data_IF_889978809427
#
_entry.id   IF_889978809427
#
_cell.length_a   1.000
_cell.length_b   1.000
_cell.length_c   1.000
_cell.angle_alpha   90.00
_cell.angle_beta   90.00
_cell.angle_gamma   90.00
#
_symmetry.space_group_name_H-M   'P 1'
#
loop_
_entity.id
_entity.type
_entity.pdbx_description
1 polymer ?
#
# COMPACT_ATOMS: atom_id res chain seq x y z
N UNK A 1 17.94 5.40 -23.81
CA UNK A 1 17.97 4.41 -22.88
C UNK A 1 19.07 3.12 -22.94
N UNK A 2 19.44 3.11 -22.98
CA UNK A 2 20.64 1.96 -23.73
C UNK A 2 20.18 0.81 -23.50
N UNK A 3 19.79 -0.16 -24.20
CA UNK A 3 19.18 -1.78 -24.09
C UNK A 3 20.29 -2.07 -23.12
N UNK A 4 19.21 -2.75 -21.57
CA UNK A 4 19.75 -3.66 -20.73
C UNK A 4 19.57 -5.09 -21.01
N UNK A 5 21.15 -5.64 -21.15
CA UNK A 5 21.39 -6.78 -21.14
C UNK A 5 19.96 -7.72 -20.52
N UNK A 6 20.01 -8.76 -21.51
CA UNK A 6 19.39 -9.98 -20.99
C UNK A 6 18.79 -10.22 -19.35
N UNK A 7 17.97 -10.09 -18.49
CA UNK A 7 17.65 -10.52 -17.23
C UNK A 7 18.80 -11.49 -16.29
N UNK A 8 19.95 -11.23 -16.07
CA UNK A 8 20.74 -12.17 -15.50
C UNK A 8 20.05 -13.12 -14.78
N UNK A 9 19.95 -14.68 -15.16
CA UNK A 9 19.81 -15.71 -14.21
C UNK A 9 20.50 -15.48 -12.45
N UNK A 10 19.90 -15.07 -11.36
CA UNK A 10 20.67 -15.23 -9.92
C UNK A 10 19.99 -16.15 -9.22
N UNK A 11 19.99 -17.51 -9.80
CA UNK A 11 19.16 -18.34 -8.23
C UNK A 11 20.09 -18.88 -7.25
N UNK A 12 21.24 -18.64 -7.16
CA UNK A 12 22.33 -18.60 -6.49
C UNK A 12 21.95 -17.74 -4.70
N UNK A 13 21.52 -16.45 -5.05
CA UNK A 13 21.00 -15.22 -4.20
C UNK A 13 19.95 -16.05 -3.68
N UNK A 14 18.63 -17.00 -4.45
CA UNK A 14 17.91 -17.09 -3.40
C UNK A 14 17.95 -18.38 -2.94
N UNK A 15 18.91 -19.13 -3.13
CA UNK A 15 19.88 -20.36 -2.33
C UNK A 15 20.07 -19.82 -1.37
N UNK A 16 20.91 -19.05 -1.18
CA UNK A 16 22.22 -18.54 -0.28
C UNK A 16 21.15 -17.65 0.76
N UNK A 17 19.90 -17.17 0.49
CA UNK A 17 19.56 -16.08 1.45
C UNK A 17 18.05 -16.74 2.18
N UNK A 18 17.17 -17.83 1.54
CA UNK A 18 16.48 -18.59 1.70
C UNK A 18 16.43 -19.86 1.88
N UNK A 19 17.41 -20.75 1.47
CA UNK A 19 17.28 -22.11 1.12
C UNK A 19 16.61 -22.11 0.37
N UNK A 20 15.98 -21.94 -0.82
CA UNK A 20 14.64 -21.70 -0.99
C UNK A 20 14.67 -23.01 -1.86
N UNK A 21 15.43 -23.54 -2.61
CA UNK A 21 15.95 -25.35 -3.22
C UNK A 21 15.18 -26.14 -2.06
N UNK A 22 14.73 -26.16 -0.74
CA UNK A 22 14.83 -27.03 0.35
C UNK A 22 12.64 -26.72 0.28
N UNK A 23 12.46 -25.45 -0.59
CA UNK A 23 10.41 -25.26 -0.18
C UNK A 23 10.04 -26.16 -0.78
N UNK A 24 8.53 -26.31 0.13
CA UNK A 24 7.31 -27.34 -0.58
C UNK A 24 7.24 -26.68 -2.32
N UNK A 25 7.22 -25.40 -2.70
CA UNK A 25 7.11 -24.77 -3.85
C UNK A 25 8.56 -25.00 -4.52
N UNK A 26 8.93 -25.21 -4.43
CA UNK A 26 10.24 -25.50 -5.81
C UNK A 26 10.44 -26.67 -5.52
N UNK A 27 10.01 -27.93 -4.54
CA UNK A 27 10.15 -29.50 -4.65
C UNK A 27 9.07 -29.80 -5.56
N UNK A 28 7.91 -29.01 -5.33
CA UNK A 28 6.22 -29.32 -6.06
C UNK A 28 6.66 -28.90 -7.59
N UNK A 29 6.99 -27.47 -7.98
CA UNK A 29 7.80 -27.17 -9.24
C UNK A 29 8.70 -28.15 -10.25
N UNK A 30 10.04 -28.82 -9.02
CA UNK A 30 10.54 -29.80 -9.60
C UNK A 30 9.77 -31.15 -10.22
N UNK A 31 8.80 -31.95 -9.23
CA UNK A 31 8.27 -32.88 -9.79
C UNK A 31 6.99 -32.61 -10.90
N UNK A 32 6.36 -31.47 -11.02
CA UNK A 32 5.48 -31.17 -12.12
C UNK A 32 6.25 -31.26 -13.75
N UNK A 33 7.78 -30.67 -13.71
CA UNK A 33 8.59 -30.28 -14.49
C UNK A 33 9.00 -31.95 -14.82
N UNK A 34 9.16 -32.89 -14.03
CA UNK A 34 9.82 -33.98 -14.33
C UNK A 34 8.72 -34.82 -14.77
N UNK A 35 7.44 -35.12 -14.47
CA UNK A 35 6.00 -35.57 -14.61
C UNK A 35 5.74 -35.33 -15.85
N UNK A 36 5.88 -34.14 -16.21
CA UNK A 36 5.24 -33.47 -17.80
C UNK A 36 6.10 -33.82 -18.82
N UNK A 37 7.51 -33.67 -18.52
CA UNK A 37 8.55 -34.50 -19.71
C UNK A 37 9.41 -35.47 -19.62
N UNK A 38 8.74 -36.22 -18.95
CA UNK A 38 9.36 -37.26 -18.60
C UNK A 38 10.51 -37.77 -18.24
N UNK A 39 11.24 -36.53 -18.15
CA UNK A 39 12.65 -36.14 -17.67
C UNK A 39 13.37 -35.77 -16.74
N UNK A 40 14.13 -35.87 -16.08
CA UNK A 40 14.94 -35.03 -14.76
C UNK A 40 15.28 -33.50 -15.74
N UNK A 41 15.25 -32.69 -14.67
CA UNK A 41 15.20 -31.49 -15.15
C UNK A 41 16.56 -31.53 -15.58
N UNK A 42 17.18 -31.00 -16.58
CA UNK A 42 18.88 -30.44 -17.39
C UNK A 42 19.22 -30.57 -16.35
N UNK A 43 20.77 -30.57 -16.12
CA UNK A 43 21.49 -29.80 -15.25
C UNK A 43 22.70 -28.94 -16.65
N UNK A 44 22.46 -27.80 -16.69
CA UNK A 44 23.61 -27.43 -17.36
C UNK A 44 25.20 -27.31 -16.89
N UNK A 45 26.41 -26.87 -17.67
CA UNK A 45 27.69 -27.35 -17.07
C UNK A 45 27.84 -25.76 -16.16
N UNK A 46 28.14 -26.04 -15.28
CA UNK A 46 28.76 -25.09 -13.81
C UNK A 46 27.37 -24.69 -13.06
N UNK A 47 26.43 -25.30 -13.27
CA UNK A 47 24.94 -25.13 -12.12
C UNK A 47 25.12 -25.79 -11.19
N UNK A 48 24.10 -26.44 -10.32
CA UNK A 48 24.39 -27.02 -9.28
C UNK A 48 22.84 -27.09 -9.22
N UNK A 49 22.67 -28.37 -8.90
CA UNK A 49 20.62 -29.01 -8.62
C UNK A 49 19.95 -28.08 -7.98
N UNK A 50 20.25 -27.32 -7.22
CA UNK A 50 19.59 -26.57 -6.28
C UNK A 50 19.17 -25.45 -6.89
N UNK A 51 20.09 -24.93 -7.71
CA UNK A 51 20.07 -23.66 -8.78
C UNK A 51 19.10 -23.69 -9.61
N UNK A 52 19.35 -24.97 -9.97
CA UNK A 52 18.78 -25.40 -11.24
C UNK A 52 16.88 -25.67 -11.11
N UNK A 53 17.03 -26.11 -9.36
CA UNK A 53 15.55 -26.30 -8.83
C UNK A 53 14.71 -25.25 -8.80
N UNK A 54 15.95 -23.90 -8.35
CA UNK A 54 14.73 -23.21 -7.89
C UNK A 54 14.54 -22.25 -9.47
N UNK A 55 15.64 -22.01 -10.35
CA UNK A 55 15.35 -21.14 -11.76
C UNK A 55 14.42 -21.99 -12.29
N UNK A 56 13.49 -23.75 -12.34
CA UNK A 56 12.77 -23.91 -12.63
C UNK A 56 11.46 -23.90 -12.07
N UNK A 57 11.85 -23.35 -10.91
CA UNK A 57 10.25 -22.52 -10.26
C UNK A 57 10.21 -21.39 -10.37
N UNK A 58 11.32 -20.68 -10.52
CA UNK A 58 11.40 -18.90 -11.28
C UNK A 58 10.58 -18.89 -13.01
N UNK A 59 10.77 -19.69 -13.20
CA UNK A 59 10.43 -20.13 -15.04
C UNK A 59 9.07 -20.57 -14.93
N UNK A 60 8.15 -21.17 -13.79
CA UNK A 60 6.88 -21.61 -13.74
C UNK A 60 6.28 -20.43 -14.08
N UNK A 61 7.03 -19.06 -13.26
CA UNK A 61 5.78 -17.91 -13.20
C UNK A 61 5.98 -17.43 -14.29
N UNK A 62 6.89 -17.34 -15.02
CA UNK A 62 7.56 -16.98 -16.34
C UNK A 62 6.27 -17.49 -17.50
N UNK A 63 6.54 -18.61 -17.15
CA UNK A 63 4.96 -19.67 -18.07
C UNK A 63 3.45 -19.32 -17.77
N UNK A 64 3.43 -18.29 -16.85
CA UNK A 64 2.26 -17.88 -16.51
C UNK A 64 2.10 -16.05 -17.36
N UNK A 65 2.71 -15.27 -16.71
CA UNK A 65 2.89 -14.12 -16.99
C UNK A 65 3.37 -14.08 -18.77
N UNK A 66 4.47 -14.43 -19.22
CA UNK A 66 4.93 -14.71 -20.49
C UNK A 66 3.62 -15.53 -21.66
N UNK A 67 2.37 -15.78 -21.47
CA UNK A 67 1.66 -16.46 -22.31
C UNK A 67 1.67 -15.39 -23.58
N UNK A 68 1.72 -16.00 -24.83
CA UNK A 68 1.28 -15.39 -26.05
C UNK A 68 -0.17 -14.45 -26.17
N UNK A 69 -1.25 -15.64 -25.66
CA UNK A 69 -2.33 -15.70 -25.78
C UNK A 69 -2.98 -14.52 -24.51
N UNK A 70 -3.07 -13.26 -24.22
CA UNK A 70 -4.03 -12.32 -23.40
C UNK A 70 -5.14 -13.00 -22.80
N UNK A 71 -5.57 -14.01 -22.89
CA UNK A 71 -7.11 -14.40 -22.09
C UNK A 71 -6.32 -15.45 -21.45
N UNK A 72 -5.47 -16.40 -21.99
CA UNK A 72 -5.03 -17.43 -21.03
C UNK A 72 -3.42 -16.65 -19.85
N UNK A 73 -2.83 -15.67 -20.37
CA UNK A 73 -2.19 -15.21 -19.38
C UNK A 73 -3.40 -14.38 -18.40
N UNK A 74 -4.28 -13.54 -18.61
CA UNK A 74 -5.08 -12.93 -17.65
C UNK A 74 -5.40 -14.06 -16.65
N UNK A 75 -6.18 -15.27 -17.23
CA UNK A 75 -6.65 -16.02 -16.72
C UNK A 75 -5.66 -16.81 -15.49
N UNK A 76 -4.52 -17.11 -15.99
CA UNK A 76 -3.00 -17.58 -15.30
C UNK A 76 -3.12 -17.00 -14.06
N UNK A 77 -2.85 -15.04 -14.25
CA UNK A 77 -2.41 -14.01 -13.35
C UNK A 77 -3.82 -14.08 -12.06
N UNK A 78 -4.81 -14.10 -12.91
CA UNK A 78 -6.36 -14.33 -11.91
C UNK A 78 -6.06 -15.72 -10.76
N UNK A 79 -5.87 -17.02 -11.28
CA UNK A 79 -5.46 -18.10 -10.72
C UNK A 79 -4.42 -17.98 -9.89
N UNK A 80 -3.17 -17.51 -10.41
CA UNK A 80 -2.31 -16.47 -8.60
C UNK A 80 -2.67 -15.87 -8.07
N UNK A 81 -3.44 -14.67 -8.23
CA UNK A 81 -4.02 -14.33 -7.15
C UNK A 81 -4.74 -14.33 -6.16
N UNK A 82 -5.84 -15.61 -6.57
CA UNK A 82 -6.47 -16.17 -5.73
C UNK A 82 -5.52 -17.13 -4.81
N UNK A 83 -4.31 -17.99 -5.60
CA UNK A 83 -3.55 -18.60 -4.51
C UNK A 83 -3.11 -17.53 -3.42
N UNK A 84 -2.40 -16.90 -3.73
CA UNK A 84 -1.96 -15.47 -3.25
C UNK A 84 -2.23 -14.78 -2.17
N UNK A 85 -3.75 -14.56 -2.57
CA UNK A 85 -4.92 -14.05 -1.42
C UNK A 85 -5.23 -14.96 -0.25
N UNK A 86 -5.47 -16.47 -0.46
CA UNK A 86 -5.95 -17.29 0.64
C UNK A 86 -4.65 -17.57 1.38
N UNK A 87 -3.49 -17.08 0.65
CA UNK A 87 -2.22 -17.47 1.59
C UNK A 87 -1.86 -16.27 2.37
N UNK A 88 -1.91 -15.38 1.99
CA UNK A 88 -1.01 -13.90 3.05
C UNK A 88 -2.13 -12.63 3.14
N UNK A 89 -3.68 -13.12 3.14
CA UNK A 89 -4.69 -11.80 2.92
C UNK A 89 -4.89 -13.08 4.84
N UNK A 90 -5.37 -11.91 5.68
CA UNK A 90 -5.97 -12.19 6.92
C UNK A 90 -7.21 -12.95 6.98
N UNK A 91 -7.74 -13.82 7.58
CA UNK A 91 -8.74 -14.09 7.87
C UNK A 91 -9.82 -13.57 8.41
N UNK A 92 -11.04 -13.94 8.11
CA UNK A 92 -12.07 -12.70 9.36
C UNK A 92 -11.54 -13.40 10.84
N UNK A 93 -11.78 -14.84 11.53
CA UNK A 93 -11.69 -15.35 12.29
C UNK A 93 -10.17 -14.72 12.94
N UNK A 94 -8.78 -14.21 12.14
CA UNK A 94 -7.73 -14.08 12.57
C UNK A 94 -8.11 -12.55 13.16
N UNK A 95 -8.81 -12.04 13.05
CA UNK A 95 -9.19 -10.38 13.02
C UNK A 95 -9.05 -10.35 15.14
N UNK A 96 -8.45 -9.43 15.45
CA UNK A 96 -8.34 -9.43 16.73
C UNK A 96 -9.71 -8.18 17.40
N UNK A 97 -10.25 -9.24 18.68
CA UNK A 97 -11.00 -7.58 19.01
C UNK A 97 -10.93 -6.38 19.56
N UNK A 98 -9.82 -6.36 19.84
CA UNK A 98 -8.87 -5.17 19.76
C UNK A 98 -9.10 -4.21 18.55
N UNK A 99 -8.79 -4.55 17.58
CA UNK A 99 -9.25 -4.02 16.60
C UNK A 99 -10.86 -3.10 15.70
N UNK A 100 -11.31 -4.37 16.45
CA UNK A 100 -13.33 -3.57 16.06
C UNK A 100 -13.47 -2.80 17.46
N UNK A 101 -12.54 -2.78 18.70
CA UNK A 101 -13.30 -2.03 19.64
C UNK A 101 -12.68 -0.58 19.51
N UNK A 102 -11.22 -0.48 18.27
CA UNK A 102 -10.53 0.66 17.97
C UNK A 102 -11.16 1.89 17.24
N UNK A 103 -11.88 0.85 16.34
CA UNK A 103 -13.00 1.34 15.22
C UNK A 103 -14.49 1.88 15.48
N UNK A 104 -15.16 1.22 16.85
CA UNK A 104 -15.88 2.10 17.13
C UNK A 104 -15.39 2.72 18.22
N UNK A 105 -14.30 2.89 18.23
CA UNK A 105 -14.19 4.27 19.09
C UNK A 105 -13.87 5.34 18.27
N UNK A 106 -13.21 5.16 16.82
CA UNK A 106 -13.08 6.00 15.64
C UNK A 106 -14.20 6.49 15.45
N UNK A 107 -15.13 5.59 15.63
CA UNK A 107 -16.80 6.15 15.10
C UNK A 107 -17.66 7.21 16.46
N UNK A 108 -16.78 6.81 17.51
CA UNK A 108 -17.65 7.69 18.31
C UNK A 108 -16.54 8.85 18.38
N UNK A 109 -15.29 8.93 17.98
CA UNK A 109 -14.76 10.17 18.13
C UNK A 109 -15.27 11.16 16.50
N UNK A 110 -15.92 10.05 15.97
CA UNK A 110 -16.06 10.85 14.77
C UNK A 110 -17.82 11.52 14.57
N UNK A 111 -18.35 11.54 15.61
CA UNK A 111 -19.54 12.24 15.84
C UNK A 111 -20.62 10.77 15.35
N UNK A 112 -19.95 9.81 15.12
CA UNK A 112 -20.93 8.75 14.94
C UNK A 112 -21.58 7.91 15.70
N UNK A 113 -20.89 8.14 17.21
CA UNK A 113 -21.33 7.35 18.63
C UNK A 113 -22.69 7.21 18.18
N UNK A 114 -23.55 8.12 18.07
CA UNK A 114 -24.92 8.50 18.59
C UNK A 114 -26.22 7.38 17.58
N UNK A 115 -25.50 7.54 16.10
CA UNK A 115 -25.52 6.51 15.39
C UNK A 115 -25.79 4.99 16.00
N UNK A 116 -24.13 4.65 16.08
CA UNK A 116 -24.13 3.55 16.58
C UNK A 116 -24.85 2.73 17.77
N UNK A 117 -24.95 4.05 19.06
CA UNK A 117 -25.43 3.51 20.31
C UNK A 117 -27.08 3.16 20.06
N UNK A 118 -27.66 3.45 19.50
CA UNK A 118 -28.53 3.25 18.20
C UNK A 118 -29.16 2.48 17.57
N UNK A 119 -27.96 1.42 17.45
CA UNK A 119 -28.26 0.31 16.58
C UNK A 119 -28.49 -1.00 17.42
N UNK A 120 -29.24 -2.06 17.25
CA UNK A 120 -29.18 -3.64 17.70
C UNK A 120 -28.08 -4.04 17.93
N UNK A 121 -28.00 -4.75 18.12
CA UNK A 121 -27.02 -5.75 18.23
C UNK A 121 -26.96 -6.60 17.00
N UNK A 122 -27.89 -6.94 15.88
CA UNK A 122 -28.00 -7.45 14.90
C UNK A 122 -27.14 -6.49 13.73
N UNK A 123 -27.61 -5.10 13.81
CA UNK A 123 -27.01 -4.07 12.85
C UNK A 123 -25.57 -3.46 13.46
N UNK A 124 -24.93 -3.73 14.88
CA UNK A 124 -23.55 -3.44 15.15
C UNK A 124 -22.56 -5.07 14.71
N UNK A 125 -23.28 -6.40 14.75
CA UNK A 125 -22.67 -7.28 13.58
C UNK A 125 -22.57 -6.83 12.63
N UNK A 126 -23.59 -6.53 11.92
CA UNK A 126 -23.54 -6.42 10.39
C UNK A 126 -22.68 -5.66 9.71
N UNK A 127 -22.43 -4.05 10.65
CA UNK A 127 -21.68 -3.47 10.77
C UNK A 127 -20.07 -3.44 10.68
N UNK A 128 -19.96 -4.58 11.53
CA UNK A 128 -18.55 -4.73 12.11
C UNK A 128 -18.39 -5.80 10.72
N UNK A 129 -19.02 -6.78 10.60
CA UNK A 129 -18.86 -7.32 9.25
C UNK A 129 -18.51 -6.70 7.94
N UNK A 130 -19.12 -5.72 7.74
CA UNK A 130 -19.13 -4.62 6.18
C UNK A 130 -17.75 -4.44 6.61
N UNK A 131 -17.42 -3.75 8.29
CA UNK A 131 -16.07 -3.14 8.10
C UNK A 131 -14.50 -4.20 7.87
N UNK A 132 -14.76 -4.92 8.54
CA UNK A 132 -13.98 -6.10 8.05
C UNK A 132 -13.93 -6.81 6.76
N UNK A 133 -15.17 -7.00 6.13
CA UNK A 133 -15.10 -7.30 4.64
C UNK A 133 -13.98 -6.04 4.03
N UNK A 134 -14.39 -5.04 4.10
CA UNK A 134 -14.18 -3.71 3.00
C UNK A 134 -12.17 -3.11 3.69
N UNK A 135 -12.00 -3.81 5.10
CA UNK A 135 -10.50 -3.68 5.21
C UNK A 135 -9.82 -5.02 4.52
N UNK A 136 -10.57 -6.21 4.68
CA UNK A 136 -9.86 -7.99 4.18
C UNK A 136 -9.70 -7.26 2.87
N UNK A 137 -10.84 -6.52 2.00
CA UNK A 137 -10.99 -6.33 0.56
C UNK A 137 -9.77 -5.46 -0.18
N UNK A 138 -9.28 -4.23 0.95
CA UNK A 138 -8.29 -3.17 0.95
C UNK A 138 -6.60 -4.15 1.03
N UNK A 139 -6.59 -4.98 1.70
CA UNK A 139 -5.65 -5.69 1.83
C UNK A 139 -5.71 -6.81 0.86
N UNK A 140 -6.23 -6.91 0.14
CA UNK A 140 -6.20 -7.67 -1.10
C UNK A 140 -5.77 -7.15 -2.09
N UNK A 141 -6.79 -6.21 -2.34
CA UNK A 141 -6.55 -4.97 -3.39
C UNK A 141 -4.86 -4.49 -3.34
N UNK A 142 -4.16 -4.25 -2.21
CA UNK A 142 -3.33 -3.49 -2.26
C UNK A 142 -2.09 -4.88 -2.47
N UNK A 143 -2.57 -6.21 -1.69
CA UNK A 143 -1.52 -7.41 -2.38
C UNK A 143 -1.59 -7.65 -4.12
N UNK A 144 -2.86 -7.45 -4.53
CA UNK A 144 -3.00 -7.90 -6.13
C UNK A 144 -2.24 -6.45 -7.00
N UNK A 145 -2.18 -5.44 -6.46
CA UNK A 145 -1.20 -3.99 -7.14
C UNK A 145 0.20 -4.35 -7.41
N UNK A 146 0.75 -5.48 -6.73
CA UNK A 146 2.23 -6.06 -6.46
C UNK A 146 2.28 -7.37 -7.66
N UNK A 147 1.07 -7.97 -7.27
CA UNK A 147 1.30 -9.27 -8.64
C UNK A 147 1.04 -8.57 -9.38
N UNK A 148 -0.12 -7.69 -9.69
CA UNK A 148 -0.26 -7.24 -11.61
C UNK A 148 0.96 -6.33 -11.70
N UNK A 149 1.89 -5.43 -11.23
CA UNK A 149 2.58 -4.62 -11.44
C UNK A 149 3.91 -5.59 -11.54
N UNK A 150 4.12 -6.93 -10.70
CA UNK A 150 5.16 -7.31 -11.16
C UNK A 150 5.15 -8.76 -12.39
N UNK A 151 3.83 -8.95 -12.91
CA UNK A 151 3.31 -9.22 -14.05
C UNK A 151 3.38 -8.63 -15.21
N UNK A 152 3.01 -7.26 -15.03
CA UNK A 152 2.77 -6.62 -15.76
C UNK A 152 4.44 -5.87 -16.55
N UNK A 153 4.05 -5.31 -17.69
CA UNK A 153 5.29 -5.49 -18.85
C UNK A 153 6.23 -4.28 -18.69
N UNK A 154 5.52 -3.03 -17.27
CA UNK A 154 6.52 -2.03 -17.18
C UNK A 154 7.21 -2.31 -15.93
N UNK A 155 7.21 -3.84 -15.39
CA UNK A 155 8.32 -4.60 -14.38
C UNK A 155 9.20 -5.56 -15.34
N UNK A 156 9.35 -5.70 -16.62
CA UNK A 156 10.42 -6.24 -17.35
C UNK A 156 11.63 -6.24 -17.45
N UNK A 157 12.12 -4.72 -16.74
CA UNK A 157 13.51 -4.66 -16.16
C UNK A 157 13.86 -4.90 -14.87
N UNK A 158 13.26 -6.10 -14.44
CA UNK A 158 13.47 -6.53 -13.25
C UNK A 158 13.57 -7.76 -13.20
N UNK A 159 14.80 -8.51 -13.08
CA UNK A 159 14.71 -10.31 -12.50
C UNK A 159 14.07 -10.54 -11.95
N UNK A 160 13.95 -12.12 -12.52
CA UNK A 160 12.59 -13.17 -12.03
C UNK A 160 12.92 -13.38 -10.48
N UNK A 161 14.27 -13.35 -9.99
CA UNK A 161 14.94 -13.63 -8.78
C UNK A 161 14.42 -12.36 -8.04
N UNK A 162 14.75 -11.12 -8.39
CA UNK A 162 14.36 -9.90 -7.88
C UNK A 162 12.63 -10.27 -7.57
N UNK A 163 12.10 -9.68 -8.69
CA UNK A 163 10.43 -10.10 -8.59
C UNK A 163 10.17 -10.59 -7.42
N UNK A 164 11.09 -12.26 -6.97
CA UNK A 164 10.95 -13.06 -5.92
C UNK A 164 10.96 -12.82 -4.56
N UNK A 165 12.06 -11.94 -4.63
CA UNK A 165 12.81 -11.13 -3.39
C UNK A 165 11.98 -10.45 -2.97
N UNK A 166 11.37 -9.19 -3.48
CA UNK A 166 10.55 -8.06 -3.69
C UNK A 166 9.11 -8.82 -3.15
N UNK A 167 8.45 -9.62 -3.78
CA UNK A 167 7.18 -10.27 -3.11
C UNK A 167 7.45 -10.92 -2.32
N UNK A 168 8.13 -11.61 -1.70
CA UNK A 168 8.72 -12.31 -0.57
C UNK A 168 8.98 -11.76 0.91
N UNK A 169 9.58 -10.20 -0.10
CA UNK A 169 9.67 -9.25 1.28
C UNK A 169 8.24 -8.69 1.71
N UNK A 170 7.42 -7.75 0.60
CA UNK A 170 6.17 -7.19 1.13
C UNK A 170 5.72 -7.88 1.34
N UNK A 171 5.43 -9.29 1.30
CA UNK A 171 4.16 -10.09 1.92
C UNK A 171 4.61 -10.46 3.50
N UNK A 172 5.95 -10.12 4.22
CA UNK A 172 5.78 -9.73 5.18
C UNK A 172 5.81 -8.75 6.14
N UNK A 173 5.32 -7.43 5.07
CA UNK A 173 5.37 -6.30 5.42
C UNK A 173 3.84 -5.49 5.91
N UNK A 174 3.52 -4.40 6.81
CA UNK A 174 2.80 -3.91 7.07
C UNK A 174 3.05 -2.20 6.18
N UNK A 175 1.74 -1.59 5.53
CA UNK A 175 1.48 -0.31 4.89
C UNK A 175 2.73 0.71 5.82
N UNK A 176 3.14 1.94 4.90
CA UNK A 176 4.50 2.56 5.40
C UNK A 176 4.29 2.98 6.67
N UNK A 177 4.83 3.12 7.68
CA UNK A 177 4.69 4.07 9.02
C UNK A 177 5.34 5.45 9.01
N UNK A 178 4.94 6.22 8.71
CA UNK A 178 5.01 7.79 7.91
C UNK A 178 6.12 8.34 9.30
N UNK A 179 5.87 7.73 10.69
CA UNK A 179 6.00 8.41 12.15
C UNK A 179 7.45 7.91 12.11
N UNK A 180 8.28 6.36 12.06
CA UNK A 180 8.50 5.36 12.31
C UNK A 180 9.75 5.96 11.17
N UNK A 181 9.26 6.03 10.12
CA UNK A 181 9.82 6.55 8.59
C UNK A 181 10.05 4.81 8.38
N UNK A 182 9.32 3.65 8.57
CA UNK A 182 9.44 2.22 7.97
C UNK A 182 8.99 1.83 7.57
N UNK A 183 8.45 -0.23 7.30
CA UNK A 183 7.50 -0.48 6.57
C UNK A 183 7.77 -1.49 7.87
N UNK A 184 6.02 -2.09 8.78
CA UNK A 184 6.87 -2.52 9.69
C UNK A 184 6.12 -3.98 9.59
N UNK A 185 6.80 -5.17 10.47
CA UNK A 185 6.56 -6.31 9.99
C UNK A 185 4.76 -6.65 10.40
N UNK A 186 4.31 -7.76 9.16
CA UNK A 186 3.06 -7.57 9.60
C UNK A 186 2.93 -8.95 11.09
N UNK A 187 1.79 -8.30 11.84
CA UNK A 187 1.48 -9.22 12.85
C UNK A 187 0.39 -10.21 11.82
N UNK A 188 -0.18 -10.88 12.81
CA UNK A 188 -1.06 -12.12 12.43
C UNK A 188 -2.28 -11.61 12.73
N UNK A 189 -3.62 -11.64 12.23
CA UNK A 189 -4.85 -11.01 12.09
C UNK A 189 -4.80 -9.19 12.36
N UNK A 190 -3.26 -8.89 11.25
CA UNK A 190 -3.40 -7.44 10.91
C UNK A 190 -4.30 -7.17 9.81
N UNK A 191 -5.17 -6.22 10.03
CA UNK A 191 -6.02 -5.83 8.66
C UNK A 191 -5.43 -4.55 7.94
N UNK A 192 -3.81 -3.79 8.10
CA UNK A 192 -2.99 -3.38 7.41
C UNK A 192 -2.95 -4.03 6.34
N UNK A 193 -2.72 -2.96 4.94
CA UNK A 193 -2.55 -2.66 3.99
C UNK A 193 -1.50 -3.70 3.88
N UNK A 194 -0.51 -4.15 2.20
CA UNK A 194 0.64 -4.02 2.02
C UNK A 194 1.22 -3.18 1.82
N UNK A 195 2.56 -2.76 1.50
CA UNK A 195 3.44 -1.83 1.33
C UNK A 195 2.96 -1.03 -0.12
N UNK A 196 2.23 0.36 -0.54
CA UNK A 196 2.22 0.90 -1.77
C UNK A 196 3.43 0.79 -2.46
N UNK A 197 3.18 0.50 -4.01
CA UNK A 197 4.17 0.70 -5.27
C UNK A 197 4.52 2.05 -5.42
N UNK A 198 5.66 2.48 -4.78
CA UNK A 198 6.54 3.49 -5.56
C UNK A 198 7.51 3.23 -6.63
N UNK A 199 7.22 2.96 -7.96
CA UNK A 199 8.00 2.77 -8.65
C UNK A 199 9.74 3.14 -8.89
N UNK A 200 9.30 4.80 -8.56
CA UNK A 200 10.51 5.19 -8.45
C UNK A 200 11.60 4.59 -7.71
N UNK A 201 11.64 4.45 -6.65
CA UNK A 201 11.73 3.97 -5.28
C UNK A 201 12.15 2.42 -5.15
N UNK A 202 11.23 1.82 -5.91
CA UNK A 202 11.91 0.32 -6.42
C UNK A 202 12.55 0.35 -7.32
N UNK A 203 12.31 0.78 -8.16
CA UNK A 203 13.43 0.86 -9.47
C UNK A 203 14.71 1.32 -8.79
N UNK A 204 15.08 2.18 -8.14
CA UNK A 204 16.50 2.55 -7.52
C UNK A 204 16.99 1.64 -6.28
N UNK A 205 15.77 0.92 -6.07
CA UNK A 205 16.47 -0.26 -5.00
C UNK A 205 16.83 -1.50 -5.83
N UNK A 206 15.92 -1.78 -6.55
CA UNK A 206 16.33 -2.82 -7.73
C UNK A 206 17.22 -2.58 -8.80
N UNK A 207 17.64 -1.35 -8.86
CA UNK A 207 19.25 -1.03 -9.74
C UNK A 207 20.53 -1.30 -8.82
N UNK A 208 20.44 -0.88 -7.23
CA UNK A 208 21.41 -0.84 -6.31
C UNK A 208 21.59 -2.54 -6.25
N UNK A 209 20.73 -3.25 -5.87
CA UNK A 209 20.89 -4.76 -5.62
C UNK A 209 21.63 -5.15 -7.20
N UNK A 210 21.08 -5.34 -7.73
CA UNK A 210 21.64 -5.58 -9.28
C UNK A 210 22.70 -5.72 -9.12
N UNK A 211 23.21 -3.96 -9.33
CA UNK A 211 24.96 -3.53 -9.51
C UNK A 211 25.44 -4.71 -8.41
N UNK A 212 25.03 -4.53 -7.45
CA UNK A 212 25.87 -5.24 -6.34
C UNK A 212 26.46 -6.51 -6.72
N UNK A 213 24.83 -7.14 -7.38
CA UNK A 213 25.20 -8.68 -8.01
C UNK A 213 26.17 -8.99 -8.69
N UNK A 214 26.20 -8.23 -9.60
CA UNK A 214 26.59 -8.03 -10.89
C UNK A 214 28.43 -7.53 -10.94
N UNK A 215 28.54 -7.54 -9.30
CA UNK A 215 30.06 -6.63 -8.58
C UNK A 215 30.46 -5.11 -9.41
N UNK A 216 29.31 -4.61 -9.52
CA UNK A 216 29.29 -3.36 -9.80
C UNK A 216 29.37 -2.36 -8.65
N UNK A 217 29.76 -0.89 -8.98
CA UNK A 217 29.90 -0.25 -7.50
C UNK A 217 28.41 1.05 -7.84
N UNK A 218 27.94 0.83 -7.04
CA UNK A 218 26.40 1.67 -6.68
C UNK A 218 26.97 3.16 -6.32
N UNK A 219 26.38 4.06 -7.03
CA UNK A 219 26.33 5.32 -7.04
C UNK A 219 25.11 6.40 -6.81
N UNK A 220 25.08 7.07 -5.46
CA UNK A 220 24.26 7.95 -5.12
C UNK A 220 23.63 9.19 -6.56
N UNK A 221 24.15 8.92 -7.75
CA UNK A 221 24.15 10.03 -8.81
C UNK A 221 22.87 11.02 -8.47
N UNK A 222 21.33 10.13 -8.30
CA UNK A 222 20.42 11.00 -7.69
C UNK A 222 20.34 12.14 -6.90
N UNK A 223 20.89 11.71 -6.02
CA UNK A 223 20.57 12.47 -4.53
C UNK A 223 21.88 12.72 -4.01
N UNK A 224 23.15 12.95 -4.75
CA UNK A 224 24.03 12.77 -4.20
C UNK A 224 24.36 14.23 -2.95
N UNK A 225 24.02 15.74 -3.82
CA UNK A 225 24.14 16.63 -3.27
C UNK A 225 23.45 16.77 -1.53
N UNK A 226 22.01 15.94 -1.52
CA UNK A 226 21.14 16.20 -0.64
C UNK A 226 21.59 15.41 0.51
N UNK A 227 22.16 14.12 -0.26
CA UNK A 227 22.37 13.34 1.26
C UNK A 227 23.54 13.30 1.97
N UNK A 228 23.24 13.36 3.56
CA UNK A 228 24.48 13.23 4.45
C UNK A 228 25.13 12.11 4.01
N UNK A 229 26.27 11.81 5.13
CA UNK A 229 27.37 10.33 5.26
C UNK A 229 26.35 9.76 5.91
N UNK A 230 25.56 9.69 6.56
CA UNK A 230 24.94 8.79 7.19
C UNK A 230 23.87 8.40 7.20
N UNK A 231 22.98 8.86 5.94
CA UNK A 231 21.95 8.46 5.27
C UNK A 231 22.83 7.72 4.18
N UNK A 232 24.00 8.31 3.43
CA UNK A 232 24.38 7.14 2.83
C UNK A 232 24.93 6.10 3.12
N UNK A 233 25.71 5.50 4.26
CA UNK A 233 26.18 3.99 5.21
C UNK A 233 24.59 3.31 5.50
N UNK A 234 23.64 4.33 6.17
CA UNK A 234 22.61 3.51 6.22
C UNK A 234 22.10 2.92 5.05
N UNK A 235 22.07 3.18 3.81
CA UNK A 235 21.85 2.54 2.52
C UNK A 235 22.74 1.24 2.68
N UNK A 236 24.15 1.26 2.47
CA UNK A 236 24.92 0.62 2.42
C UNK A 236 25.13 -0.35 2.89
N UNK A 237 24.95 0.14 4.04
CA UNK A 237 24.73 -1.19 5.18
C UNK A 237 23.32 -2.02 4.97
N UNK A 238 22.31 -1.53 4.76
CA UNK A 238 20.83 -2.24 4.14
C UNK A 238 21.17 -3.30 2.59
N UNK A 239 21.56 -2.56 1.77
CA UNK A 239 22.63 -3.18 1.11
C UNK A 239 23.37 -4.33 1.02
N UNK A 240 24.17 -4.03 1.39
CA UNK A 240 25.05 -5.26 1.89
C UNK A 240 24.37 -6.53 2.83
N UNK A 241 23.28 -6.08 3.23
CA UNK A 241 22.03 -7.23 4.07
C UNK A 241 21.33 -7.66 3.44
N UNK A 242 20.86 -6.31 1.99
CA UNK A 242 19.77 -6.61 1.44
C UNK A 242 19.09 -6.94 1.81
N UNK A 243 18.30 -5.98 2.44
CA UNK A 243 17.17 -5.91 3.24
C UNK A 243 16.26 -5.25 2.71
N UNK A 244 15.44 -5.20 1.79
CA UNK A 244 14.33 -5.20 1.06
C UNK A 244 13.72 -3.69 1.99
N UNK A 245 13.29 -4.47 3.47
CA UNK A 245 12.09 -3.13 4.03
C UNK A 245 12.93 -1.75 4.34
N UNK A 246 13.94 -2.05 4.55
CA UNK A 246 15.26 -0.88 4.73
C UNK A 246 15.46 0.28 3.95
N UNK A 247 15.84 -0.72 2.74
CA UNK A 247 16.14 0.03 1.16
C UNK A 247 14.73 0.79 0.90
N UNK A 248 13.78 -0.04 0.45
CA UNK A 248 12.51 0.39 0.53
C UNK A 248 11.94 1.68 1.06
N UNK A 249 12.19 1.63 2.43
CA UNK A 249 12.07 2.47 3.40
C UNK A 249 12.71 3.95 3.27
N UNK A 250 14.01 3.59 3.41
CA UNK A 250 14.76 4.72 2.57
C UNK A 250 14.57 5.26 1.25
N UNK A 251 14.61 4.67 0.61
CA UNK A 251 13.94 5.17 -0.63
C UNK A 251 12.88 5.57 -1.32
N UNK A 252 11.65 5.37 -0.23
CA UNK A 252 10.54 6.28 -0.24
C UNK A 252 10.76 7.57 0.45
N UNK A 253 11.62 7.49 1.59
CA UNK A 253 12.09 8.80 2.16
C UNK A 253 12.99 9.90 1.51
N UNK A 254 13.59 9.25 0.38
CA UNK A 254 14.43 10.27 0.05
C UNK A 254 13.90 10.80 -1.51
N UNK A 255 12.94 9.56 -2.00
CA UNK A 255 12.22 9.72 -3.65
C UNK A 255 10.53 10.18 -2.71
N UNK A 256 10.50 11.53 -2.35
CA UNK A 256 9.52 12.16 -1.93
C UNK A 256 8.60 11.35 -3.61
N UNK A 257 7.41 10.95 -3.07
CA UNK A 257 6.42 11.02 -4.50
C UNK A 257 5.60 12.15 -4.86
N UNK A 258 5.97 13.95 -3.77
CA UNK A 258 6.11 15.17 -4.22
C UNK A 258 7.10 15.58 -3.94
N UNK A 259 7.62 16.56 -4.88
CA UNK A 259 8.81 16.97 -4.72
C UNK A 259 8.84 18.07 -3.24
N UNK A 260 9.72 18.15 -2.72
CA UNK A 260 9.62 19.62 -1.71
C UNK A 260 9.44 20.66 -2.32
N UNK A 261 10.09 21.08 -2.99
CA UNK A 261 9.66 22.47 -4.22
C UNK A 261 8.43 22.60 -4.29
N UNK A 262 7.42 21.75 -4.60
CA UNK A 262 5.97 21.87 -5.23
C UNK A 262 4.74 21.44 -4.31
N UNK A 263 5.52 21.62 -2.36
CA UNK A 263 4.75 21.67 -1.52
C UNK A 263 3.78 23.32 -1.74
N UNK A 264 4.88 24.67 -1.85
CA UNK A 264 4.18 25.49 -1.68
C UNK A 264 3.45 26.00 -3.24
N UNK A 265 3.43 25.16 -4.01
CA UNK A 265 2.61 25.37 -5.46
C UNK A 265 1.19 24.91 -4.88
N UNK A 266 0.47 26.18 -4.72
CA UNK A 266 -0.71 25.68 -4.50
C UNK A 266 -1.90 26.40 -5.96
N UNK A 267 -1.86 26.42 -7.04
CA UNK A 267 -2.14 26.72 -8.30
C UNK A 267 -2.74 24.48 -8.74
N UNK A 268 -4.20 24.76 -9.26
CA UNK A 268 -4.48 23.52 -9.32
C UNK A 268 -5.33 23.37 -9.82
N UNK A 269 -6.00 22.38 -10.26
CA UNK A 269 -7.78 21.98 -10.67
C UNK A 269 -8.27 20.75 -9.55
N UNK A 270 -10.08 21.38 -9.12
CA UNK A 270 -10.56 20.48 -8.74
C UNK A 270 -11.24 19.22 -9.93
N UNK A 271 -11.02 18.05 -9.68
CA UNK A 271 -11.50 17.30 -10.44
C UNK A 271 -12.20 16.51 -9.54
N UNK A 272 -13.66 16.48 -10.14
CA UNK A 272 -15.23 16.07 -9.57
C UNK A 272 -15.26 14.38 -10.08
N UNK A 273 -15.14 13.56 -9.47
CA UNK A 273 -15.43 12.17 -9.74
C UNK A 273 -16.69 11.71 -9.77
N UNK A 274 -18.06 11.47 -10.10
CA UNK A 274 -19.17 11.58 -10.27
C UNK A 274 -19.67 9.82 -9.45
N UNK A 275 -20.71 10.15 -8.36
CA UNK A 275 -21.22 9.31 -7.99
C UNK A 275 -21.00 7.75 -8.99
N UNK A 276 -20.61 6.69 -8.71
CA UNK A 276 -20.93 5.47 -8.97
C UNK A 276 -22.80 4.70 -9.03
N UNK A 277 -23.26 4.75 -10.23
CA UNK A 277 -24.81 4.09 -10.23
C UNK A 277 -24.96 2.69 -10.28
N UNK A 278 -23.36 2.33 -10.89
CA UNK A 278 -23.05 0.42 -10.72
C UNK A 278 -22.59 0.40 -12.11
N UNK A 279 -22.49 0.96 -13.36
CA UNK A 279 -21.86 1.06 -14.78
C UNK A 279 -20.94 2.25 -14.95
N UNK A 280 -20.58 3.09 -13.96
CA UNK A 280 -19.34 4.26 -14.32
C UNK A 280 -18.04 3.41 -14.04
N UNK A 281 -16.97 3.85 -14.55
CA UNK A 281 -15.71 3.31 -14.32
C UNK A 281 -14.95 4.66 -13.63
N UNK A 282 -15.24 5.33 -12.56
CA UNK A 282 -15.43 6.67 -12.13
C UNK A 282 -14.05 6.16 -11.31
N UNK A 283 -14.55 5.05 -10.43
CA UNK A 283 -13.53 4.65 -9.43
C UNK A 283 -12.26 4.00 -10.05
N UNK A 284 -12.35 3.91 -11.43
CA UNK A 284 -10.92 3.41 -12.03
C UNK A 284 -9.91 4.65 -12.01
N UNK A 285 -10.60 5.45 -12.72
CA UNK A 285 -10.15 7.15 -12.77
C UNK A 285 -9.66 7.55 -11.81
N UNK A 286 -10.53 7.72 -10.66
CA UNK A 286 -10.01 8.29 -9.26
C UNK A 286 -8.52 7.19 -8.61
N UNK A 287 -8.99 6.16 -8.73
CA UNK A 287 -7.66 5.12 -8.04
C UNK A 287 -6.70 5.75 -9.24
N UNK A 288 -6.47 5.57 -10.14
CA UNK A 288 -5.31 5.57 -10.86
C UNK A 288 -4.55 6.98 -10.61
N UNK A 289 -5.41 8.22 -10.65
CA UNK A 289 -4.67 9.87 -10.56
C UNK A 289 -4.17 9.83 -9.06
N UNK A 290 -4.57 8.78 -8.31
CA UNK A 290 -4.02 8.83 -6.68
C UNK A 290 -2.93 8.28 -6.25
N UNK A 291 -3.07 6.52 -7.08
CA UNK A 291 -2.07 5.29 -6.81
C UNK A 291 -0.63 5.89 -6.80
N UNK A 292 0.11 5.76 -6.08
CA UNK A 292 1.17 5.50 -6.21
C UNK A 292 1.71 7.00 -6.07
N UNK A 293 0.56 8.35 -5.64
CA UNK A 293 1.23 9.46 -5.30
C UNK A 293 2.39 10.19 -3.96
N UNK A 294 1.74 9.51 -2.85
CA UNK A 294 2.22 9.14 -1.55
C UNK A 294 1.18 10.15 -0.73
N UNK A 295 -0.12 9.90 -1.35
CA UNK A 295 -1.35 10.55 -0.57
C UNK A 295 -1.65 9.69 1.12
N UNK A 296 -1.27 8.41 1.26
CA UNK A 296 -1.73 7.57 2.24
C UNK A 296 -3.20 7.76 2.54
N UNK A 297 -4.27 7.76 1.55
CA UNK A 297 -5.79 7.14 1.54
C UNK A 297 -6.26 6.13 1.12
N UNK A 298 -6.66 5.82 2.06
CA UNK A 298 -7.51 4.30 1.23
C UNK A 298 -8.00 4.41 0.29
N UNK A 299 -8.47 5.62 -0.26
CA UNK A 299 -9.25 6.08 -1.76
C UNK A 299 -8.49 5.11 -2.46
N UNK A 300 -6.57 4.80 -2.86
CA UNK A 300 -5.84 4.62 -3.36
C UNK A 300 -6.04 3.20 -3.41
N UNK A 301 -7.07 2.94 -2.45
CA UNK A 301 -7.79 1.16 -3.63
C UNK A 301 -8.84 1.08 -3.97
N UNK A 302 -8.93 0.44 -5.32
CA UNK A 302 -9.91 0.20 -6.13
C UNK A 302 -11.01 0.36 -5.74
N UNK A 303 -11.40 -0.64 -5.02
CA UNK A 303 -12.60 -1.08 -3.96
C UNK A 303 -13.19 0.13 -2.89
N UNK A 304 -12.30 0.24 -2.17
CA UNK A 304 -12.99 1.57 -1.66
C UNK A 304 -12.77 2.84 -2.22
N UNK A 305 -11.93 3.13 -3.26
CA UNK A 305 -12.50 4.04 -4.25
C UNK A 305 -13.88 3.80 -5.22
N UNK A 306 -14.29 2.80 -5.57
CA UNK A 306 -16.09 2.20 -6.06
C UNK A 306 -16.74 2.18 -5.06
N UNK A 307 -16.40 1.91 -3.46
CA UNK A 307 -17.90 2.08 -2.16
C UNK A 307 -17.90 3.14 -1.98
N UNK A 308 -16.57 4.62 -1.99
CA UNK A 308 -16.85 5.86 -1.53
C UNK A 308 -17.82 6.44 -2.78
N UNK A 309 -17.33 6.05 -3.71
CA UNK A 309 -18.39 6.45 -5.07
C UNK A 309 -19.77 6.14 -5.20
N UNK A 310 -20.10 4.83 -4.70
CA UNK A 310 -21.33 4.31 -4.42
C UNK A 310 -22.14 5.53 -3.50
N UNK A 311 -21.11 5.96 -2.36
CA UNK A 311 -21.83 6.84 -1.56
C UNK A 311 -21.91 8.01 -2.00
N UNK A 312 -21.22 8.63 -2.56
CA UNK A 312 -21.71 9.71 -3.19
C UNK A 312 -20.37 10.34 -3.98
N UNK A 313 -20.46 11.72 -4.71
CA UNK A 313 -19.74 12.55 -5.46
C UNK A 313 -18.13 12.10 -4.85
N UNK A 314 -17.04 12.22 -5.57
CA UNK A 314 -15.48 12.65 -4.52
C UNK A 314 -14.86 13.40 -5.55
N UNK A 315 -14.07 14.92 -5.05
CA UNK A 315 -13.85 15.46 -5.66
C UNK A 315 -12.12 15.63 -5.20
N UNK A 316 -11.11 15.47 -5.68
CA UNK A 316 -9.64 15.96 -5.81
C UNK A 316 -9.44 16.78 -5.91
N UNK A 317 -8.39 17.30 -5.46
CA UNK A 317 -7.31 19.10 -5.77
C UNK A 317 -6.32 18.19 -6.38
N UNK A 318 -6.09 18.76 -7.78
CA UNK A 318 -4.36 18.59 -7.72
C UNK A 318 -3.81 19.56 -8.13
N UNK A 319 -2.55 19.52 -7.48
CA UNK A 319 -1.27 21.21 -7.65
C UNK A 319 -0.60 20.81 -9.49
N UNK A 320 -0.10 21.26 -9.62
CA UNK A 320 0.40 21.65 -10.58
C UNK A 320 1.88 21.00 -10.29
N UNK A 321 2.51 20.20 -11.68
CA UNK A 321 3.92 19.82 -11.63
C UNK A 321 4.73 20.41 -12.07
N UNK A 322 6.00 19.82 -12.34
CA UNK A 322 7.06 20.81 -13.19
C UNK A 322 6.45 20.89 -14.37
N UNK A 323 6.15 20.26 -14.73
CA UNK A 323 5.41 20.65 -16.55
C UNK A 323 4.34 21.61 -16.58
N UNK A 324 3.61 21.89 -15.22
CA UNK A 324 2.61 22.59 -15.02
C UNK A 324 1.20 22.67 -15.52
N UNK A 325 1.55 20.65 -14.87
CA UNK A 325 0.03 20.13 -15.31
C UNK A 325 -0.75 19.51 -13.96
N UNK A 326 -2.01 19.63 -13.77
CA UNK A 326 -2.52 19.69 -12.40
C UNK A 326 -2.60 17.72 -12.03
N UNK A 327 -1.38 17.67 -11.57
CA UNK A 327 -1.19 16.15 -11.67
C UNK A 327 -1.06 15.84 -9.83
N UNK A 328 -0.59 16.81 -9.16
CA UNK A 328 -0.66 16.16 -8.00
C UNK A 328 -1.15 15.90 -7.24
N UNK A 329 -2.42 14.85 -6.60
CA UNK A 329 -3.39 15.18 -5.30
C UNK A 329 -2.92 15.92 -4.08
N UNK A 330 -3.66 16.69 -4.05
CA UNK A 330 -3.37 17.17 -2.39
C UNK A 330 -4.56 17.15 -1.20
N UNK A 331 -6.03 17.05 -1.95
CA UNK A 331 -7.22 18.00 -1.08
C UNK A 331 -7.74 16.50 -1.41
N UNK A 332 -8.41 15.61 -0.37
CA UNK A 332 -9.92 15.06 -1.16
C UNK A 332 -10.75 15.37 -0.33
N UNK A 333 -12.15 15.22 -0.82
CA UNK A 333 -13.21 15.19 -0.18
C UNK A 333 -14.09 14.37 -0.76
N UNK A 334 -14.73 13.97 0.26
CA UNK A 334 -15.66 12.29 0.21
C UNK A 334 -17.03 12.60 0.74
N UNK A 335 -17.89 12.29 -0.10
CA UNK A 335 -19.31 12.96 0.17
C UNK A 335 -20.07 11.64 0.74
N UNK A 336 -21.07 11.35 1.19
CA UNK A 336 -22.51 10.61 1.54
C UNK A 336 -23.67 11.57 1.21
N UNK A 337 -24.39 10.79 -0.27
CA UNK A 337 -25.10 11.70 -0.93
C UNK A 337 -25.15 13.16 -1.52
N UNK A 338 -25.32 14.40 -1.19
CA UNK A 338 -24.96 15.52 -0.63
C UNK A 338 -24.37 16.25 0.16
N UNK A 339 -23.93 15.38 0.96
CA UNK A 339 -22.89 15.95 2.22
C UNK A 339 -21.58 15.44 2.35
N UNK A 340 -21.04 16.63 2.97
CA UNK A 340 -19.89 16.14 3.22
C UNK A 340 -19.56 15.29 4.09
N UNK A 341 -18.70 14.15 4.11
CA UNK A 341 -18.81 13.10 5.00
C UNK A 341 -17.06 13.22 5.26
N UNK A 342 -16.47 13.25 4.38
CA UNK A 342 -14.92 13.38 5.08
C UNK A 342 -14.36 14.41 4.43
N UNK A 343 -12.72 15.14 4.82
CA UNK A 343 -12.08 15.54 4.36
C UNK A 343 -10.26 15.12 4.11
N UNK A 344 -9.96 15.40 3.36
CA UNK A 344 -8.30 14.42 3.76
C UNK A 344 -7.29 15.21 3.29
N UNK A 345 -5.77 15.13 3.54
CA UNK A 345 -5.16 15.76 3.12
C UNK A 345 -3.76 14.70 2.75
N UNK A 346 -2.75 15.17 2.58
CA UNK A 346 -1.62 14.14 2.33
C UNK A 346 -0.68 14.30 3.94
N UNK A 347 -0.98 14.90 4.54
CA UNK A 347 -0.25 15.27 5.49
C UNK A 347 0.01 13.93 7.17
N UNK A 348 0.50 13.42 7.82
CA UNK A 348 0.38 12.85 9.30
C UNK A 348 -1.03 13.19 9.43
N UNK A 349 -1.62 11.64 9.40
CA UNK A 349 -2.89 11.48 10.14
C UNK A 349 -4.22 11.98 8.40
N UNK A 350 -3.56 12.24 7.48
CA UNK A 350 -4.53 12.33 6.39
C UNK A 350 -4.65 13.55 6.65
N UNK A 351 -4.50 14.91 7.29
CA UNK A 351 -4.48 16.12 7.59
C UNK A 351 -4.15 16.83 6.27
N UNK A 352 -3.94 17.97 6.28
CA UNK A 352 -4.02 19.05 4.97
C UNK A 352 -2.49 19.54 5.62
N UNK A 353 -1.75 19.35 4.33
CA UNK A 353 -0.54 20.72 4.31
C UNK A 353 -1.22 21.67 4.23
N UNK A 354 -0.04 22.54 5.22
CA UNK A 354 -0.05 23.55 5.11
C UNK A 354 -0.11 24.96 4.65
N UNK A 355 0.04 24.51 3.44
CA UNK A 355 -0.11 25.30 2.24
C UNK A 355 -1.77 25.50 1.42
N UNK A 356 -2.55 24.32 1.56
CA UNK A 356 -3.72 23.90 1.33
C UNK A 356 -5.11 24.17 1.61
N UNK A 357 -5.04 25.21 3.03
CA UNK A 357 -6.04 25.87 3.52
C UNK A 357 -7.11 26.57 2.67
N UNK A 358 -6.17 27.46 2.26
CA UNK A 358 -7.31 28.86 1.36
C UNK A 358 -7.76 27.58 0.04
N UNK A 359 -6.84 26.85 -0.71
CA UNK A 359 -7.95 26.24 -1.52
C UNK A 359 -9.25 25.41 -1.42
N UNK A 360 -9.31 24.74 -0.17
CA UNK A 360 -9.75 24.35 0.70
C UNK A 360 -10.98 24.66 1.20
N UNK A 361 -10.83 26.15 1.44
CA UNK A 361 -11.99 26.82 2.42
C UNK A 361 -12.87 27.53 0.87
N UNK A 362 -11.79 27.80 -0.18
CA UNK A 362 -12.99 28.00 -1.54
C UNK A 362 -13.74 27.16 -1.67
N UNK A 363 -13.51 26.34 -2.16
CA UNK A 363 -14.05 24.93 -2.58
C UNK A 363 -15.08 24.70 -1.72
N UNK A 364 -14.73 24.52 -0.02
CA UNK A 364 -15.68 24.24 0.56
C UNK A 364 -17.56 25.83 0.84
N UNK A 365 -16.72 26.91 0.11
CA UNK A 365 -18.47 27.74 -0.19
C UNK A 365 -19.24 27.25 -1.15
N UNK A 366 -19.07 26.41 -2.06
CA UNK A 366 -19.52 25.84 -2.90
C UNK A 366 -20.87 24.50 -2.23
N UNK A 367 -20.55 23.93 -1.12
CA UNK A 367 -20.91 23.17 -0.19
C UNK A 367 -22.31 23.44 0.19
N UNK A 368 -23.47 23.55 0.62
CA UNK A 368 -24.53 24.08 1.67
C UNK A 368 -24.49 23.57 2.60
N UNK A 369 -24.11 22.40 3.16
CA UNK A 369 -23.25 22.07 4.75
C UNK A 369 -22.28 22.31 5.32
N UNK A 370 -21.28 23.03 4.38
CA UNK A 370 -20.01 23.61 5.27
C UNK A 370 -20.13 23.86 6.58
N UNK A 371 -21.37 24.64 7.01
CA UNK A 371 -21.01 25.36 8.20
C UNK A 371 -20.85 23.72 9.32
N UNK A 372 -22.76 23.51 9.15
CA UNK A 372 -22.48 22.13 9.90
C UNK A 372 -21.53 21.32 9.83
N UNK A 373 -20.21 20.83 8.67
CA UNK A 373 -18.95 20.23 8.73
C UNK A 373 -18.71 21.08 9.68
N UNK A 374 -18.04 22.10 9.32
CA UNK A 374 -16.67 22.59 10.27
C UNK A 374 -17.04 22.56 11.51
N UNK A 375 -18.72 22.92 11.96
CA UNK A 375 -19.09 22.70 13.38
C UNK A 375 -19.23 21.92 13.32
N UNK A 376 -18.89 20.53 13.14
CA UNK A 376 -19.06 19.21 13.75
C UNK A 376 -17.68 18.72 13.84
N UNK A 377 -16.60 19.12 12.88
CA UNK A 377 -15.34 18.54 13.28
C UNK A 377 -14.85 19.31 14.08
N UNK A 378 -14.87 20.76 14.41
CA UNK A 378 -14.33 21.74 15.56
C UNK A 378 -15.35 21.18 17.00
N UNK A 379 -16.33 20.94 17.23
CA UNK A 379 -16.69 19.96 18.08
C UNK A 379 -15.98 18.70 18.79
N UNK A 380 -15.74 17.51 17.45
CA UNK A 380 -15.45 16.42 17.33
C UNK A 380 -14.12 16.46 17.98
N UNK A 381 -13.35 17.53 17.56
CA UNK A 381 -11.43 18.14 18.11
C UNK A 381 -11.50 18.14 19.69
N UNK A 382 -12.66 19.28 20.02
CA UNK A 382 -12.70 19.48 21.54
C UNK A 382 -13.04 18.56 22.58
N UNK A 383 -14.09 17.69 21.88
CA UNK A 383 -14.36 16.16 22.23
C UNK A 383 -13.19 15.42 23.00
N UNK A 384 -12.62 15.00 22.24
CA UNK A 384 -11.22 14.34 21.62
C UNK A 384 -10.41 14.76 23.04
N UNK A 385 -10.28 16.26 22.52
CA UNK A 385 -8.76 16.76 24.01
C UNK A 385 -9.98 16.73 25.09
N UNK A 386 -11.01 16.63 25.63
CA UNK A 386 -11.47 16.08 26.78
C UNK A 386 -11.60 15.41 26.62
N UNK A 387 -11.62 13.99 26.48
CA UNK A 387 -11.82 12.69 26.49
C UNK A 387 -10.40 12.26 26.73
N UNK A 388 -9.61 12.98 25.95
CA UNK A 388 -7.80 12.46 26.63
C UNK A 388 -7.67 13.33 28.23
N UNK A 389 -8.46 14.58 28.45
CA UNK A 389 -7.47 15.07 29.46
C UNK A 389 -8.44 14.26 30.50
N UNK A 390 -9.79 13.41 30.24
CA UNK A 390 -10.68 12.80 31.08
C UNK A 390 -10.20 11.23 31.70
N UNK A 391 -9.64 10.42 30.69
CA UNK A 391 -9.52 9.41 30.62
C UNK A 391 -7.84 8.96 30.01
N UNK A 392 -7.39 7.83 30.69
CA UNK A 392 -6.23 6.99 30.06
C UNK A 392 -6.79 5.72 29.28
N UNK A 393 -6.29 5.93 28.47
CA UNK A 393 -6.13 4.55 27.55
C UNK A 393 -4.56 3.93 27.57
N UNK A 394 -5.19 2.49 27.96
CA UNK A 394 -4.23 1.29 28.00
C UNK A 394 -3.91 0.78 26.71
N UNK A 395 -2.51 1.50 26.01
CA UNK A 395 -2.26 1.10 24.26
C UNK A 395 -2.16 -0.64 24.20
N UNK A 396 -2.15 -1.37 25.41
CA UNK A 396 -2.58 -2.49 24.78
C UNK A 396 -3.16 -3.11 24.84
N UNK A 397 -4.05 -3.08 25.76
CA UNK A 397 -5.93 -3.44 26.60
C UNK A 397 -6.92 -2.59 25.47
N UNK A 398 -6.32 -1.61 25.34
CA UNK A 398 -7.34 -0.10 25.04
C UNK A 398 -8.52 0.22 25.99
N UNK A 399 -8.32 -0.67 26.95
CA UNK A 399 -9.20 0.04 28.48
C UNK A 399 -9.02 1.29 28.72
N UNK A 400 -9.79 2.39 28.49
CA UNK A 400 -9.97 3.27 28.92
C UNK A 400 -9.72 3.68 30.48
N UNK A 401 -9.55 4.31 31.46
CA UNK A 401 -9.77 4.59 32.95
C UNK A 401 -9.90 5.87 32.71
N UNK A 402 -10.69 6.03 33.97
CA UNK A 402 -11.13 7.62 34.59
C UNK A 402 -10.05 7.97 35.13
N UNK A 403 -9.56 9.11 34.85
CA UNK A 403 -8.28 9.97 35.17
C UNK A 403 -9.05 10.79 36.59
N UNK A 404 -10.16 11.15 36.51
CA UNK A 404 -11.10 11.59 37.33
C UNK A 404 -11.83 10.62 39.15
N UNK A 405 -10.74 10.39 40.11
CA UNK A 405 -11.14 9.98 41.37
C UNK A 405 -12.32 9.90 41.47
N UNK A 406 -13.39 10.45 41.03
CA UNK A 406 -15.03 10.31 41.25
C UNK A 406 -15.59 10.04 40.30
N UNK A 407 -15.49 9.91 39.23
CA UNK A 407 -16.02 8.68 38.67
C UNK A 407 -15.29 7.60 38.19
N UNK A 408 -14.75 7.22 39.07
CA UNK A 408 -13.62 6.00 39.10
C UNK A 408 -14.16 4.90 39.82
N UNK A 409 -15.78 5.51 40.72
CA UNK A 409 -16.80 4.18 41.41
C UNK A 409 -18.07 3.53 40.69
#
# INVERSE_FOLDING_TARGET
>A
YQYMEQPKHNPKFLKEKYDLHVSPEVKSAVDRTEKKTGKKIPLEEGQTREETSIQNYLDRFKEIIDRKDPDKRERGVQALKKILKDKFVTKYEEIPESWHALNEKILIERGQGGDWNNYSSEQKKQERKNQTEAVLTDQEASLEQWVDYLSSDGSSYIPDYIKYWVFRSITGLAEYDKEKQEFPKRSTGTVKMFPDINCDALSYVIDAVVKKHEGKNFQFKQFEADLTNEQKEAFKKSLTAENFAKLYAWANEQIHPIAKHLLPITEGEWIKYEKDDGDSQNYKQLNQSILGRGTGWCTAGENTAKSQLQGGDFYVYYTLDDDGKPTIPRIAIRMENNKIAEIRGISYKQNLDEYMNEPLMEKLNEFPDKEQYLKKDADMKKLTEIYGKCFEVDRKTQKATSLNPILTK
#
